data_IF_915917240703
#
_entry.id   IF_915917240703
#
_cell.length_a   1.000
_cell.length_b   1.000
_cell.length_c   1.000
_cell.angle_alpha   90.00
_cell.angle_beta   90.00
_cell.angle_gamma   90.00
#
_symmetry.space_group_name_H-M   'P 1'
#
loop_
_entity.id
_entity.type
_entity.pdbx_description
1 polymer ?
#
# COMPACT_ATOMS: atom_id res chain seq x y z
N UNK A 1 29.71 -10.95 -44.36
CA UNK A 1 29.50 -9.97 -46.28
C UNK A 1 28.56 -10.02 -46.27
N UNK A 2 27.59 -8.87 -46.42
CA UNK A 2 26.83 -8.70 -47.36
C UNK A 2 25.20 -8.81 -46.84
N UNK A 3 24.06 -8.46 -46.29
CA UNK A 3 23.58 -6.82 -46.51
C UNK A 3 23.40 -6.73 -47.92
N UNK A 4 22.35 -6.34 -48.22
CA UNK A 4 21.42 -6.28 -49.42
C UNK A 4 21.00 -7.66 -50.05
N UNK A 5 19.51 -7.65 -50.38
CA UNK A 5 18.49 -6.75 -51.53
C UNK A 5 17.44 -6.26 -50.74
N UNK A 6 16.71 -5.41 -51.18
CA UNK A 6 15.88 -4.42 -50.99
C UNK A 6 15.89 -4.05 -52.32
N UNK A 7 14.69 -4.43 -53.12
CA UNK A 7 13.91 -3.18 -54.38
C UNK A 7 12.56 -3.34 -54.61
N UNK A 8 12.02 -2.36 -54.34
CA UNK A 8 11.24 -1.68 -55.33
C UNK A 8 10.03 -2.45 -56.50
N UNK A 9 8.90 -1.87 -56.31
CA UNK A 9 8.04 -0.38 -56.27
C UNK A 9 6.64 -0.65 -57.19
N UNK A 10 5.37 0.35 -56.66
CA UNK A 10 5.08 1.13 -57.55
C UNK A 10 3.87 1.18 -56.26
N UNK A 11 3.40 2.90 -55.90
CA UNK A 11 3.34 3.56 -56.74
C UNK A 11 1.86 3.87 -57.94
N UNK A 12 0.91 4.16 -57.22
CA UNK A 12 0.14 5.11 -57.87
C UNK A 12 -1.36 5.66 -56.80
N UNK A 13 -0.84 6.56 -56.39
CA UNK A 13 -2.24 7.76 -56.69
C UNK A 13 -2.35 9.15 -56.02
N UNK A 14 -1.79 10.12 -56.13
CA UNK A 14 -1.90 11.20 -56.29
C UNK A 14 -3.39 12.36 -56.90
N UNK A 15 -4.07 12.87 -55.84
CA UNK A 15 -4.69 13.70 -56.63
C UNK A 15 -5.34 14.64 -55.19
N UNK A 16 -4.42 15.86 -54.71
CA UNK A 16 -4.42 17.17 -55.85
C UNK A 16 -5.75 17.71 -55.35
N UNK A 17 -5.51 18.70 -54.26
CA UNK A 17 -6.13 19.68 -53.63
C UNK A 17 -6.56 20.21 -54.92
N UNK A 18 -8.24 21.56 -54.85
CA UNK A 18 -8.25 22.48 -56.10
C UNK A 18 -7.87 24.10 -54.95
N UNK A 19 -7.21 24.52 -55.25
CA UNK A 19 -7.44 25.94 -54.93
C UNK A 19 -7.45 26.48 -56.25
N UNK A 20 -8.45 28.37 -55.80
CA UNK A 20 -8.16 29.38 -56.85
C UNK A 20 -10.20 29.88 -56.74
N UNK A 21 -10.44 30.75 -57.57
CA UNK A 21 -9.96 31.89 -56.76
C UNK A 21 -11.04 33.27 -56.80
N UNK A 22 -10.89 34.16 -56.37
CA UNK A 22 -12.08 35.34 -56.18
C UNK A 22 -12.58 35.85 -57.43
N UNK A 23 -14.16 36.36 -57.31
CA UNK A 23 -14.83 37.28 -58.16
C UNK A 23 -15.83 38.09 -57.38
N UNK A 24 -15.95 38.99 -57.35
CA UNK A 24 -16.57 40.43 -56.91
C UNK A 24 -18.37 41.08 -57.65
N UNK A 25 -19.08 41.14 -56.98
CA UNK A 25 -19.93 41.99 -57.03
C UNK A 25 -21.26 42.23 -56.11
N UNK A 26 -20.81 43.18 -55.55
CA UNK A 26 -21.79 44.42 -55.38
C UNK A 26 -23.59 44.30 -55.20
N UNK A 27 -24.27 44.67 -54.20
CA UNK A 27 -24.32 45.89 -53.33
C UNK A 27 -25.26 46.00 -52.49
N UNK A 28 -25.44 47.08 -52.02
CA UNK A 28 -26.72 47.95 -51.00
C UNK A 28 -26.77 47.20 -49.46
N UNK A 29 -27.06 47.98 -48.63
CA UNK A 29 -27.30 49.35 -48.42
C UNK A 29 -27.34 49.42 -46.61
N UNK A 30 -26.08 50.46 -46.35
CA UNK A 30 -26.42 51.23 -45.18
C UNK A 30 -27.13 51.20 -43.75
N UNK A 31 -26.89 51.91 -43.04
CA UNK A 31 -26.88 52.59 -42.03
C UNK A 31 -26.58 51.60 -40.53
N UNK A 32 -26.52 52.99 -39.64
CA UNK A 32 -26.19 52.55 -38.26
C UNK A 32 -24.87 52.15 -37.42
N UNK A 33 -24.20 53.50 -37.23
CA UNK A 33 -23.14 52.95 -36.01
C UNK A 33 -22.99 53.08 -34.71
N UNK A 34 -23.57 51.91 -33.99
CA UNK A 34 -23.59 51.91 -32.48
C UNK A 34 -22.21 51.22 -32.43
N UNK A 35 -21.42 51.51 -31.91
CA UNK A 35 -20.49 50.75 -31.05
C UNK A 35 -21.02 50.38 -29.73
N UNK A 36 -21.31 49.11 -29.60
CA UNK A 36 -21.85 48.60 -28.20
C UNK A 36 -20.51 47.99 -27.50
N UNK A 37 -19.90 48.49 -26.63
CA UNK A 37 -18.35 48.20 -25.77
C UNK A 37 -19.05 46.84 -25.07
N UNK A 38 -18.50 45.61 -25.68
CA UNK A 38 -18.67 44.57 -25.53
C UNK A 38 -18.19 44.41 -23.94
N UNK A 39 -18.89 43.69 -22.65
CA UNK A 39 -18.02 43.89 -21.30
C UNK A 39 -17.02 43.34 -21.79
N UNK A 40 -16.17 43.86 -20.97
CA UNK A 40 -14.45 42.78 -20.88
C UNK A 40 -14.72 41.91 -19.85
N UNK A 41 -14.35 40.35 -20.68
CA UNK A 41 -14.55 39.33 -20.21
C UNK A 41 -13.68 39.24 -18.69
N UNK A 42 -13.97 39.43 -17.65
CA UNK A 42 -13.03 39.75 -16.42
C UNK A 42 -12.58 38.28 -16.13
N UNK A 43 -11.70 38.03 -16.37
CA UNK A 43 -11.14 36.48 -15.74
C UNK A 43 -11.01 36.74 -14.38
N UNK A 44 -12.27 36.00 -14.33
CA UNK A 44 -12.38 35.28 -13.16
C UNK A 44 -11.47 34.11 -13.19
N UNK A 45 -10.34 34.73 -12.63
CA UNK A 45 -8.93 33.86 -11.92
C UNK A 45 -10.17 33.70 -10.32
N UNK A 46 -10.69 32.27 -10.35
CA UNK A 46 -11.09 32.11 -9.18
C UNK A 46 -9.74 32.01 -8.10
N UNK A 47 -9.90 33.25 -7.17
CA UNK A 47 -9.29 33.47 -6.04
C UNK A 47 -10.48 32.77 -4.87
N UNK A 48 -10.54 31.50 -5.40
CA UNK A 48 -10.95 30.99 -3.96
C UNK A 48 -9.71 29.87 -3.60
N UNK A 49 -9.03 30.23 -2.76
CA UNK A 49 -8.00 29.80 -2.19
C UNK A 49 -8.08 28.40 -2.15
N UNK A 50 -7.33 27.44 -3.15
CA UNK A 50 -6.99 25.99 -3.08
C UNK A 50 -6.79 25.76 -1.67
N UNK A 51 -7.77 25.33 -0.73
CA UNK A 51 -6.79 24.44 0.63
C UNK A 51 -6.04 23.34 -0.14
N UNK A 52 -4.67 23.73 -0.35
CA UNK A 52 -3.58 22.95 -0.68
C UNK A 52 -3.35 22.50 0.78
N UNK A 53 -4.13 21.45 1.48
CA UNK A 53 -3.82 20.90 2.58
C UNK A 53 -3.24 19.47 1.81
N UNK A 54 -1.95 19.60 2.29
CA UNK A 54 -0.69 18.68 2.14
C UNK A 54 -1.66 17.44 2.60
N UNK A 55 -1.07 16.37 1.89
CA UNK A 55 -1.47 15.17 2.48
C UNK A 55 -1.08 14.50 3.42
N UNK A 56 -1.82 14.08 4.51
CA UNK A 56 -1.67 13.78 5.56
C UNK A 56 -0.31 12.78 5.97
N UNK A 57 0.43 13.22 6.83
CA UNK A 57 1.93 12.38 6.43
C UNK A 57 1.69 10.72 6.99
N UNK A 58 1.90 9.85 6.03
CA UNK A 58 2.44 8.26 6.00
C UNK A 58 3.31 8.26 6.97
N UNK A 59 2.98 6.93 8.34
CA UNK A 59 3.92 6.40 9.12
C UNK A 59 3.83 5.45 9.08
N UNK A 60 4.91 4.76 8.32
CA UNK A 60 5.15 3.50 8.70
C UNK A 60 5.46 2.77 10.04
N UNK A 61 4.92 1.71 10.43
CA UNK A 61 5.15 1.57 12.37
C UNK A 61 6.30 0.43 12.41
N UNK A 62 5.67 -0.29 11.35
CA UNK A 62 6.67 -1.79 11.03
C UNK A 62 6.14 -2.65 10.26
N UNK A 63 7.00 -3.27 9.32
CA UNK A 63 7.08 -3.73 8.10
C UNK A 63 7.93 -5.11 8.17
N UNK A 64 7.15 -6.57 7.87
CA UNK A 64 7.79 -7.53 7.61
C UNK A 64 7.46 -8.28 6.08
N UNK A 65 8.45 -8.95 5.57
CA UNK A 65 8.41 -9.88 4.42
C UNK A 65 9.09 -10.87 4.23
N UNK A 66 8.22 -12.36 4.09
CA UNK A 66 9.13 -13.65 4.47
C UNK A 66 9.81 -13.95 5.73
N UNK A 67 8.87 -13.51 6.85
CA UNK A 67 10.06 -13.97 8.13
C UNK A 67 10.83 -12.57 8.86
N UNK A 68 11.69 -11.84 8.03
CA UNK A 68 12.34 -10.40 8.48
C UNK A 68 11.71 -9.22 8.86
N UNK A 69 12.22 -8.56 9.77
CA UNK A 69 11.41 -7.13 9.56
C UNK A 69 12.44 -5.97 8.32
N UNK A 70 11.62 -5.54 7.81
CA UNK A 70 11.93 -4.52 6.28
C UNK A 70 11.56 -3.36 7.02
N UNK A 71 11.30 -2.78 7.72
CA UNK A 71 10.63 -1.52 8.28
C UNK A 71 11.34 -0.56 7.80
N UNK A 72 12.30 0.14 8.26
CA UNK A 72 13.52 0.87 7.47
C UNK A 72 13.60 0.67 5.90
N UNK A 73 13.21 -0.09 5.08
CA UNK A 73 13.64 -0.10 3.47
C UNK A 73 12.22 0.28 3.30
N UNK A 74 10.78 -0.50 3.51
CA UNK A 74 9.45 -0.03 3.25
C UNK A 74 9.25 1.66 3.60
N UNK A 75 10.05 2.56 4.93
CA UNK A 75 9.84 3.47 5.07
C UNK A 75 10.72 4.35 4.31
N UNK A 76 11.20 3.97 3.61
CA UNK A 76 12.60 4.87 2.70
C UNK A 76 11.95 4.33 0.73
N UNK A 77 10.62 3.45 0.76
CA UNK A 77 9.98 3.14 -0.36
C UNK A 77 8.83 4.31 -0.70
N UNK A 78 8.69 4.70 0.74
CA UNK A 78 7.19 6.03 0.46
C UNK A 78 7.71 7.07 -0.14
N UNK A 79 6.80 7.62 -0.96
CA UNK A 79 7.16 8.62 -1.95
C UNK A 79 6.19 10.01 -0.41
N UNK A 80 7.08 10.48 -0.24
CA UNK A 80 7.47 11.75 0.57
C UNK A 80 6.45 12.86 0.17
N UNK A 81 6.18 12.84 -1.26
CA UNK A 81 5.42 14.01 -1.85
C UNK A 81 3.84 13.53 -1.91
N UNK A 82 3.53 12.36 -2.08
CA UNK A 82 2.36 11.94 -2.24
C UNK A 82 1.28 11.56 -1.24
N UNK A 83 2.79 11.00 0.03
CA UNK A 83 2.08 9.98 1.29
C UNK A 83 1.81 8.92 0.63
N UNK A 84 2.25 8.33 0.15
CA UNK A 84 1.99 6.82 -0.54
C UNK A 84 2.96 5.69 -0.35
N UNK A 85 2.60 4.67 -0.54
CA UNK A 85 3.53 3.65 -0.73
C UNK A 85 3.32 2.82 -1.94
N UNK A 86 3.86 2.08 -2.87
CA UNK A 86 3.55 1.41 -3.74
C UNK A 86 4.38 0.12 -3.44
N UNK A 87 3.38 -1.46 -3.29
CA UNK A 87 4.55 -2.40 -3.60
C UNK A 87 4.23 -3.01 -4.52
N UNK A 88 5.01 -3.25 -5.58
CA UNK A 88 5.24 -4.17 -6.38
C UNK A 88 5.80 -5.18 -6.00
N UNK A 89 4.66 -6.07 -5.50
CA UNK A 89 5.25 -7.63 -5.12
C UNK A 89 5.99 -8.22 -5.71
N UNK A 90 6.19 -8.52 -7.24
CA UNK A 90 7.01 -8.97 -8.24
C UNK A 90 8.36 -8.52 -8.70
N UNK A 91 7.82 -7.15 -7.42
CA UNK A 91 10.05 -6.31 -7.62
C UNK A 91 10.63 -6.65 -6.04
N UNK A 92 9.73 -7.05 -4.86
CA UNK A 92 10.26 -6.74 -3.72
C UNK A 92 11.76 -7.12 -3.37
N UNK A 93 11.35 -8.54 -4.55
CA UNK A 93 13.21 -9.37 -4.17
C UNK A 93 13.96 -9.08 -4.93
N UNK A 94 14.08 -7.96 -5.77
CA UNK A 94 15.10 -7.04 -5.89
C UNK A 94 15.68 -5.29 -5.09
N UNK A 95 14.22 -5.33 -4.48
CA UNK A 95 14.38 -4.12 -4.12
C UNK A 95 14.84 -4.28 -2.00
N UNK A 96 14.01 -5.50 -1.53
CA UNK A 96 14.53 -5.95 -0.48
C UNK A 96 15.47 -6.68 -0.54
N UNK A 97 16.80 -6.56 -0.46
CA UNK A 97 18.17 -7.53 -0.46
C UNK A 97 18.49 -7.80 0.79
N UNK A 98 19.33 -8.90 1.19
CA UNK A 98 18.50 -10.23 -0.36
C UNK A 98 17.87 -10.81 0.14
N UNK A 99 16.96 -11.70 -0.47
CA UNK A 99 15.80 -12.25 -0.46
C UNK A 99 15.77 -13.30 0.68
N UNK A 100 14.53 -12.85 2.00
CA UNK A 100 14.83 -13.36 3.03
C UNK A 100 14.56 -15.62 3.37
N UNK A 101 13.90 -15.81 1.88
CA UNK A 101 13.49 -17.15 1.81
C UNK A 101 13.34 -17.20 0.55
N UNK A 102 14.35 -17.53 -0.15
CA UNK A 102 14.45 -18.03 -1.89
C UNK A 102 13.89 -19.19 -2.04
N UNK A 103 13.03 -19.10 -2.65
CA UNK A 103 12.03 -20.18 -3.16
C UNK A 103 11.18 -20.38 -2.46
N UNK A 104 10.77 -19.77 -1.32
CA UNK A 104 9.37 -20.01 -0.86
C UNK A 104 8.71 -18.65 -1.19
N UNK A 105 7.05 -19.05 -1.30
CA UNK A 105 6.14 -17.57 -1.55
C UNK A 105 6.19 -17.27 -0.20
N UNK A 106 5.96 -16.18 -0.31
CA UNK A 106 6.19 -14.88 0.94
C UNK A 106 4.92 -14.26 1.48
N UNK A 107 4.68 -13.57 2.44
CA UNK A 107 3.81 -12.55 2.28
C UNK A 107 4.21 -11.31 3.00
N UNK A 108 4.10 -9.82 2.94
CA UNK A 108 4.04 -8.88 3.16
C UNK A 108 3.13 -8.31 4.40
N UNK A 109 3.81 -7.77 5.22
CA UNK A 109 2.79 -7.19 6.19
C UNK A 109 3.41 -5.68 6.90
N UNK A 110 2.53 -5.11 6.51
CA UNK A 110 2.68 -3.47 7.16
C UNK A 110 2.03 -2.82 8.06
N UNK A 111 2.07 -2.32 9.02
CA UNK A 111 1.39 -1.82 9.91
C UNK A 111 1.86 -0.28 10.05
N UNK A 112 0.58 0.77 9.40
CA UNK A 112 0.79 2.25 9.45
C UNK A 112 -0.18 2.69 9.98
N UNK A 113 0.00 4.11 10.03
CA UNK A 113 -0.78 5.13 10.32
C UNK A 113 -1.00 6.28 9.23
N UNK A 114 -1.91 7.30 9.06
CA UNK A 114 -1.66 8.78 9.18
C UNK A 114 -1.49 9.30 9.83
N UNK A 115 -1.16 10.94 10.09
CA UNK A 115 -0.45 11.83 11.30
C UNK A 115 -1.67 12.05 12.33
N UNK A 116 -2.90 12.38 10.78
CA UNK A 116 -4.28 13.02 11.45
C UNK A 116 -5.26 11.76 12.33
N UNK A 117 -4.49 10.61 11.99
CA UNK A 117 -5.51 9.61 12.49
C UNK A 117 -5.39 8.57 13.78
N UNK A 118 -6.31 8.59 14.39
CA UNK A 118 -5.67 7.86 15.68
C UNK A 118 -5.42 6.20 15.26
N UNK A 119 -6.44 5.91 14.23
CA UNK A 119 -6.34 4.19 14.18
C UNK A 119 -5.36 4.03 13.17
N UNK A 120 -4.68 2.64 13.72
CA UNK A 120 -3.70 2.17 13.11
C UNK A 120 -4.14 1.34 11.82
N UNK A 121 -3.30 1.14 11.21
CA UNK A 121 -3.90 0.08 9.59
C UNK A 121 -2.81 -0.57 9.28
N UNK A 122 -3.30 -1.93 9.31
CA UNK A 122 -2.80 -3.06 8.76
C UNK A 122 -3.01 -3.59 7.42
N UNK A 123 -1.85 -3.64 6.50
CA UNK A 123 -1.78 -4.02 4.81
C UNK A 123 -1.03 -5.71 5.09
N UNK A 124 -1.73 -6.47 4.88
CA UNK A 124 -1.06 -7.97 4.67
C UNK A 124 -0.91 -8.28 2.88
N UNK A 125 -0.52 -9.07 2.17
CA UNK A 125 -0.48 -8.84 0.68
C UNK A 125 0.96 -10.07 0.69
N UNK A 126 0.13 -11.03 -0.20
CA UNK A 126 0.82 -12.18 -0.47
C UNK A 126 1.54 -11.76 -1.60
N UNK A 127 2.39 -12.59 -1.83
CA UNK A 127 4.00 -12.38 -2.62
C UNK A 127 3.37 -12.47 -4.42
N UNK A 128 2.32 -12.75 -4.68
CA UNK A 128 1.47 -13.22 -5.69
C UNK A 128 0.59 -12.41 -6.09
N UNK A 129 0.29 -11.31 -5.11
CA UNK A 129 -1.00 -10.40 -5.33
C UNK A 129 -0.40 -9.21 -6.53
N UNK A 130 -1.26 -8.65 -7.01
CA UNK A 130 -0.64 -7.55 -7.69
C UNK A 130 -0.10 -6.24 -7.06
N UNK A 131 0.33 -5.25 -7.62
CA UNK A 131 0.93 -4.36 -7.25
C UNK A 131 -0.38 -3.53 -6.30
N UNK A 132 0.10 -3.01 -5.36
CA UNK A 132 -0.56 -2.18 -4.24
C UNK A 132 -0.49 -0.84 -3.84
N UNK A 133 -1.35 0.18 -3.73
CA UNK A 133 -0.67 1.28 -3.36
C UNK A 133 -1.70 1.54 -2.16
N UNK A 134 -1.04 1.94 -0.94
CA UNK A 134 -1.11 2.83 -0.05
C UNK A 134 -1.37 4.17 0.41
N UNK A 135 -2.42 4.55 0.37
CA UNK A 135 -2.85 6.07 0.60
C UNK A 135 -4.12 6.10 1.97
N UNK A 136 -3.57 7.46 1.84
CA UNK A 136 -5.11 7.96 3.30
C UNK A 136 -6.38 7.60 2.34
N UNK A 137 -6.79 7.36 1.62
CA UNK A 137 -7.88 7.19 0.53
C UNK A 137 -8.22 6.03 0.43
N UNK A 138 -7.39 5.41 0.61
CA UNK A 138 -7.25 3.88 0.19
C UNK A 138 -7.55 2.81 0.83
N UNK A 139 -9.04 2.33 0.30
CA UNK A 139 -9.63 1.28 1.41
C UNK A 139 -9.63 -0.41 0.50
N UNK A 140 -9.59 -1.33 1.40
CA UNK A 140 -10.60 -2.29 0.62
C UNK A 140 -11.20 -2.15 -0.39
N UNK A 141 -10.60 -2.42 -2.16
CA UNK A 141 -11.37 -2.74 -3.33
C UNK A 141 -11.53 -3.63 -3.04
N UNK A 142 -12.82 -3.97 -3.52
CA UNK A 142 -13.46 -5.85 -3.69
C UNK A 142 -12.73 -6.35 -4.78
N UNK A 143 -12.29 -5.66 -5.88
CA UNK A 143 -11.28 -6.41 -6.67
C UNK A 143 -9.95 -6.94 -6.54
N UNK A 144 -10.02 -6.91 -5.36
CA UNK A 144 -8.69 -7.10 -5.20
C UNK A 144 -8.49 -8.09 -3.89
N UNK A 145 -9.18 -9.29 -4.21
CA UNK A 145 -9.69 -9.93 -2.67
C UNK A 145 -8.13 -11.14 -2.25
N UNK A 146 -7.00 -10.85 -2.74
CA UNK A 146 -5.89 -11.05 -2.03
C UNK A 146 -5.11 -10.49 -1.04
N UNK A 147 -5.49 -8.45 -1.59
CA UNK A 147 -5.06 -8.18 0.02
C UNK A 147 -6.07 -7.49 0.87
N UNK A 148 -5.52 -7.64 2.32
CA UNK A 148 -6.05 -7.32 3.23
C UNK A 148 -6.04 -5.84 3.99
N UNK A 149 -6.42 -5.04 3.65
CA UNK A 149 -6.45 -4.15 4.57
C UNK A 149 -7.45 -4.12 5.92
N UNK A 150 -6.89 -3.98 7.10
CA UNK A 150 -7.40 -4.11 8.34
C UNK A 150 -7.64 -2.43 9.12
N UNK A 151 -8.29 -1.85 9.47
CA UNK A 151 -8.19 -1.20 10.59
C UNK A 151 -8.12 -1.85 12.13
N UNK A 152 -7.11 -1.24 12.62
CA UNK A 152 -6.81 -1.65 13.99
C UNK A 152 -7.62 -0.63 14.93
N UNK A 153 -8.74 -0.06 15.29
CA UNK A 153 -9.56 1.08 16.07
C UNK A 153 -10.94 0.27 16.21
N UNK A 154 -11.74 -0.19 16.70
CA UNK A 154 -12.88 -0.04 17.21
C UNK A 154 -12.95 -1.92 17.55
N UNK A 155 -14.08 -2.02 16.87
CA UNK A 155 -14.51 -4.08 16.98
C UNK A 155 -13.30 -4.52 16.48
N UNK A 156 -12.76 -4.49 16.09
CA UNK A 156 -11.44 -5.54 15.18
C UNK A 156 -10.12 -4.73 16.21
N UNK A 157 -9.81 -4.04 17.12
CA UNK A 157 -9.51 -3.51 17.61
C UNK A 157 -8.04 -4.29 18.29
N UNK A 158 -6.76 -4.02 19.01
CA UNK A 158 -6.05 -4.38 19.69
C UNK A 158 -6.38 -5.19 20.58
N UNK A 159 -5.88 -6.41 21.01
CA UNK A 159 -6.04 -7.38 22.21
C UNK A 159 -5.51 -7.42 23.16
N UNK A 160 -6.10 -7.66 24.49
CA UNK A 160 -5.75 -7.83 25.92
C UNK A 160 -5.91 -8.69 26.34
N UNK A 161 -5.51 -9.10 27.17
CA UNK A 161 -6.02 -10.49 28.33
C UNK A 161 -6.91 -10.26 29.07
N UNK A 162 -7.93 -8.89 29.97
CA UNK A 162 -8.16 -8.05 30.90
C UNK A 162 -7.67 -6.58 31.15
N UNK A 163 -8.61 -6.59 32.58
CA UNK A 163 -8.24 -4.82 32.56
C UNK A 163 -6.66 -4.73 33.65
N UNK A 164 -5.86 -6.55 33.65
CA UNK A 164 -4.46 -6.18 34.53
C UNK A 164 -3.73 -6.24 32.94
N UNK A 165 -3.98 -6.48 32.00
CA UNK A 165 -2.53 -7.01 30.98
C UNK A 165 -1.85 -6.08 31.06
N UNK A 166 -0.47 -6.27 31.16
CA UNK A 166 0.44 -5.46 30.62
C UNK A 166 1.24 -5.68 29.03
N UNK A 167 0.73 -6.48 28.57
CA UNK A 167 1.06 -6.37 27.18
C UNK A 167 -0.34 -6.37 26.37
N UNK A 168 -0.51 -5.42 24.99
CA UNK A 168 -1.44 -5.32 24.30
C UNK A 168 -1.15 -6.11 23.07
N UNK A 169 -1.59 -6.90 22.33
CA UNK A 169 -1.13 -7.08 20.87
C UNK A 169 -1.76 -6.27 19.93
N UNK A 170 -1.14 -5.36 19.22
CA UNK A 170 -1.72 -5.06 18.14
C UNK A 170 -2.48 -5.45 16.85
N UNK A 171 -1.50 -6.64 16.41
CA UNK A 171 -1.80 -7.13 15.29
C UNK A 171 -0.86 -8.52 15.11
N UNK A 172 -1.34 -9.80 15.00
CA UNK A 172 -0.99 -10.74 14.58
C UNK A 172 -0.90 -11.63 13.34
N UNK A 173 0.08 -12.11 12.82
CA UNK A 173 -0.78 -12.26 11.10
C UNK A 173 0.07 -14.14 11.34
N UNK A 174 -0.60 -14.65 10.29
CA UNK A 174 0.16 -15.81 10.25
C UNK A 174 0.44 -16.51 8.69
N UNK A 175 0.86 -16.57 7.50
CA UNK A 175 0.85 -16.35 6.16
C UNK A 175 0.32 -14.98 5.83
N UNK A 176 -0.50 -15.57 5.18
CA UNK A 176 -1.67 -13.69 4.43
C UNK A 176 -2.56 -13.65 5.33
N UNK A 177 -3.21 -14.30 6.55
CA UNK A 177 -3.97 -14.14 7.51
C UNK A 177 -4.17 -13.90 8.54
N UNK A 178 -4.94 -12.31 9.02
CA UNK A 178 -4.95 -12.27 10.26
C UNK A 178 -5.55 -13.02 11.01
N UNK A 179 -5.07 -12.96 11.99
CA UNK A 179 -4.83 -14.24 13.67
C UNK A 179 -5.64 -13.22 14.40
N UNK A 180 -7.01 -13.56 14.62
CA UNK A 180 -8.02 -13.10 15.65
C UNK A 180 -8.48 -14.06 17.08
N UNK A 181 -8.04 -15.60 16.72
CA UNK A 181 -8.49 -16.61 18.02
C UNK A 181 -7.84 -15.99 19.34
N UNK A 182 -9.05 -15.39 20.12
CA UNK A 182 -8.51 -15.25 21.60
C UNK A 182 -7.51 -16.12 22.08
N UNK A 183 -7.88 -17.88 21.91
CA UNK A 183 -7.01 -18.13 22.81
C UNK A 183 -5.27 -17.94 22.21
N UNK A 184 -4.97 -17.90 21.24
CA UNK A 184 -3.70 -17.51 20.70
C UNK A 184 -3.20 -16.51 20.85
N UNK A 185 -3.70 -14.99 20.74
CA UNK A 185 -3.54 -14.15 21.34
C UNK A 185 -3.55 -14.03 22.81
N UNK A 186 -4.15 -15.01 23.57
CA UNK A 186 -3.80 -14.81 24.91
C UNK A 186 -2.65 -15.12 25.26
N UNK A 187 -1.89 -16.72 24.38
CA UNK A 187 -0.46 -16.99 24.87
C UNK A 187 0.26 -16.67 24.20
N UNK A 188 0.02 -15.55 23.39
CA UNK A 188 0.95 -14.03 22.77
C UNK A 188 1.15 -13.36 24.05
N UNK A 189 0.33 -12.75 24.34
CA UNK A 189 0.46 -11.83 25.42
C UNK A 189 0.77 -12.02 26.86
N UNK A 190 0.80 -13.88 26.98
CA UNK A 190 0.94 -14.33 28.43
C UNK A 190 3.00 -14.39 28.08
N UNK A 191 2.99 -14.69 26.73
CA UNK A 191 4.78 -14.80 26.50
C UNK A 191 5.17 -13.59 26.33
N UNK A 192 4.84 -12.07 25.85
CA UNK A 192 5.86 -11.02 25.93
C UNK A 192 5.52 -10.44 27.26
N UNK A 193 3.97 -11.10 28.37
CA UNK A 193 4.60 -10.33 29.52
C UNK A 193 5.90 -11.31 30.36
N UNK A 194 6.36 -12.61 29.92
CA UNK A 194 7.36 -13.48 30.53
C UNK A 194 6.33 -14.26 31.51
N UNK A 195 4.89 -14.56 31.11
CA UNK A 195 4.64 -15.79 31.68
C UNK A 195 4.44 -17.36 30.97
N UNK A 196 4.87 -17.00 29.78
CA UNK A 196 4.93 -18.45 29.26
C UNK A 196 6.26 -18.47 28.50
N UNK A 197 6.52 -19.99 28.22
CA UNK A 197 8.54 -19.81 27.82
C UNK A 197 7.95 -20.01 26.78
N UNK A 198 8.56 -20.66 25.81
CA UNK A 198 9.10 -20.75 24.61
C UNK A 198 7.59 -21.05 23.74
N UNK A 199 7.52 -20.61 22.59
CA UNK A 199 6.37 -21.09 21.62
C UNK A 199 6.75 -21.21 20.12
N UNK A 200 6.62 -22.53 19.93
CA UNK A 200 6.73 -23.36 18.82
C UNK A 200 5.40 -22.45 17.57
N UNK A 201 6.05 -21.70 16.89
CA UNK A 201 4.96 -21.17 15.90
C UNK A 201 4.37 -22.04 14.92
N UNK A 202 3.43 -22.40 14.92
CA UNK A 202 3.22 -23.81 13.96
C UNK A 202 1.49 -23.42 13.79
N UNK A 203 0.67 -24.18 12.46
CA UNK A 203 -0.32 -24.60 12.64
C UNK A 203 -1.23 -25.16 13.25
N UNK A 204 -0.69 -25.73 14.54
CA UNK A 204 -1.13 -26.32 15.81
C UNK A 204 -1.62 -24.60 16.93
N UNK A 205 -0.54 -24.38 17.00
CA UNK A 205 -0.33 -22.83 17.68
C UNK A 205 -1.06 -22.11 17.32
N UNK A 206 -1.33 -21.13 16.35
CA UNK A 206 -2.54 -20.82 15.50
C UNK A 206 -3.72 -21.26 15.10
N UNK A 207 -4.10 -22.68 15.20
CA UNK A 207 -5.57 -23.07 15.20
C UNK A 207 -5.83 -22.65 14.04
N UNK A 208 -5.05 -22.76 12.85
CA UNK A 208 -5.34 -22.55 11.18
C UNK A 208 -4.30 -23.00 10.52
N UNK A 209 -4.57 -23.26 9.09
CA UNK A 209 -3.42 -23.25 8.39
C UNK A 209 -4.23 -22.30 6.92
N UNK A 210 -3.27 -21.22 6.77
CA UNK A 210 -3.80 -19.60 6.56
C UNK A 210 -3.73 -20.18 4.64
N UNK A 211 -2.21 -20.73 4.65
CA UNK A 211 -1.90 -21.40 3.21
C UNK A 211 -1.33 -22.88 2.93
N UNK A 212 -2.35 -23.30 2.59
CA UNK A 212 -1.95 -25.09 2.52
C UNK A 212 -0.74 -25.19 1.94
N UNK A 213 0.20 -26.40 1.81
CA UNK A 213 1.07 -26.70 1.29
C UNK A 213 2.32 -25.57 1.05
N UNK A 214 1.80 -24.20 1.21
CA UNK A 214 2.82 -23.51 1.84
C UNK A 214 3.63 -22.75 3.51
N UNK A 215 4.86 -22.92 3.60
CA UNK A 215 5.99 -22.38 4.56
C UNK A 215 5.57 -20.83 4.83
N UNK A 216 4.86 -20.56 6.39
CA UNK A 216 4.25 -19.52 6.28
C UNK A 216 5.26 -18.40 7.16
N UNK A 217 5.64 -17.40 6.75
CA UNK A 217 5.83 -16.10 7.79
C UNK A 217 5.09 -15.74 8.91
N UNK A 218 5.26 -15.64 10.40
CA UNK A 218 3.88 -15.12 11.31
C UNK A 218 4.87 -13.50 11.53
N UNK A 219 3.89 -12.58 12.09
CA UNK A 219 4.40 -11.39 12.64
C UNK A 219 3.62 -11.08 13.76
N UNK A 220 4.30 -10.71 14.86
CA UNK A 220 2.92 -9.73 16.37
C UNK A 220 4.06 -8.71 16.14
N UNK A 221 2.85 -7.70 16.54
CA UNK A 221 2.80 -6.20 16.64
C UNK A 221 2.37 -6.40 18.19
N UNK A 222 2.98 -6.00 19.17
CA UNK A 222 2.92 -5.86 20.47
C UNK A 222 3.33 -4.21 20.84
N UNK A 223 2.76 -3.85 21.94
CA UNK A 223 3.27 -3.11 23.07
C UNK A 223 2.95 -3.30 24.42
N UNK A 224 3.69 -2.63 25.01
CA UNK A 224 3.29 -2.77 27.15
C UNK A 224 2.05 -1.65 26.70
N UNK A 225 1.33 -1.74 28.10
CA UNK A 225 0.39 -0.63 28.20
C UNK A 225 0.63 0.35 28.57
N UNK A 226 1.93 0.61 28.87
CA UNK A 226 2.05 1.98 29.38
C UNK A 226 2.68 2.50 29.00
N UNK A 227 3.55 2.11 27.38
CA UNK A 227 4.59 2.28 26.11
C UNK A 227 3.34 2.81 25.08
N UNK A 228 3.82 3.99 24.49
CA UNK A 228 3.19 3.94 22.95
C UNK A 228 4.22 3.17 21.60
N UNK A 229 4.96 3.07 21.72
CA UNK A 229 6.25 2.22 21.16
C UNK A 229 5.39 0.88 20.67
N UNK A 230 5.22 0.03 19.66
CA UNK A 230 4.91 -0.69 19.20
C UNK A 230 6.42 -1.66 18.90
N UNK A 231 6.31 -2.53 18.97
CA UNK A 231 7.38 -4.13 18.67
C UNK A 231 6.80 -4.58 17.97
N UNK A 232 7.44 -5.03 16.50
CA UNK A 232 7.53 -6.20 15.76
C UNK A 232 8.31 -7.46 16.20
N UNK A 233 7.89 -8.62 16.04
CA UNK A 233 8.53 -9.82 16.22
C UNK A 233 8.11 -10.45 15.07
N UNK A 234 8.58 -11.18 14.57
CA UNK A 234 8.61 -11.99 13.02
C UNK A 234 9.54 -13.27 13.15
N UNK A 235 9.20 -14.50 12.10
CA UNK A 235 9.80 -15.49 11.78
C UNK A 235 9.08 -16.30 11.09
N UNK A 236 9.30 -17.19 10.49
CA UNK A 236 9.35 -18.43 9.88
C UNK A 236 8.26 -19.90 10.65
N UNK A 237 7.26 -20.19 10.14
CA UNK A 237 6.97 -21.41 10.70
C UNK A 237 7.66 -22.34 10.89
N UNK A 238 7.39 -22.89 12.09
CA UNK A 238 8.02 -24.39 12.83
C UNK A 238 9.22 -23.57 13.63
N UNK A 239 9.42 -22.42 13.27
CA UNK A 239 10.82 -21.50 14.37
C UNK A 239 10.11 -21.17 15.76
N UNK A 240 10.78 -20.72 16.66
CA UNK A 240 10.48 -20.55 17.91
C UNK A 240 9.95 -19.30 17.74
N UNK A 241 9.17 -18.92 18.57
CA UNK A 241 9.18 -17.37 19.22
C UNK A 241 10.55 -17.41 20.29
N UNK A 242 11.19 -17.09 20.13
CA UNK A 242 12.73 -16.22 21.40
C UNK A 242 12.35 -15.19 21.73
N UNK A 243 12.93 -14.83 22.55
CA UNK A 243 12.95 -13.49 23.48
C UNK A 243 13.98 -12.47 22.85
N UNK A 244 13.92 -11.65 21.54
CA UNK A 244 14.67 -11.07 21.01
C UNK A 244 14.48 -9.26 22.05
N UNK A 245 13.98 -9.18 22.95
CA UNK A 245 13.59 -8.36 23.43
C UNK A 245 14.04 -8.21 24.91
N UNK A 246 14.68 -6.90 25.25
CA UNK A 246 15.47 -6.45 26.80
C UNK A 246 14.34 -5.99 27.16
N UNK A 247 13.55 -6.21 28.35
CA UNK A 247 12.52 -4.98 29.36
C UNK A 247 13.59 -3.66 29.52
#
# INVERSE_FOLDING_TARGET
MRLDDWEEISDDEKASLPYHPVRASKGEDDMSSETDPTPPYEDALSTAPRDISLPPRLHIIGATWGGVNVTDEVSAMADQERQTLLLNMDMLQYTLLPDPAYGLVKSMTVLYRYEDEAELRLLTVPEDAPAVQVSATAHNSPENAMVEFTTIGGAAGAWRSGPKAQVEIVAATYGPQRIQTPAVLQELAMFFEGKRGQIRMTNSFFRTDPWVDHKKSWTVYFRFVDSQRIQCVTGMEDGALEVPWTR
#
